data_IF_634389857538
#
_entry.id   IF_634389857538
#
_cell.length_a   1.000
_cell.length_b   1.000
_cell.length_c   1.000
_cell.angle_alpha   90.00
_cell.angle_beta   90.00
_cell.angle_gamma   90.00
#
_symmetry.space_group_name_H-M   'P 1'
#
loop_
_entity.id
_entity.type
_entity.pdbx_description
1 polymer ?
#
# COMPACT_ATOMS: atom_id res chain seq x y z
N UNK A 1 -1.45 -1.41 -13.56
CA UNK A 1 -1.97 -2.70 -13.01
C UNK A 1 -1.23 -2.56 -11.44
N UNK A 2 -2.01 -2.29 -10.19
CA UNK A 2 -1.76 -1.70 -9.02
C UNK A 2 -2.51 -2.86 -8.33
N UNK A 3 -1.46 -3.98 -8.34
CA UNK A 3 -1.63 -5.40 -7.89
C UNK A 3 -2.03 -5.17 -6.38
N UNK A 4 -1.50 -4.20 -5.33
CA UNK A 4 -1.20 -3.74 -3.99
C UNK A 4 -2.69 -3.31 -3.52
N UNK A 5 -3.74 -2.88 -4.29
CA UNK A 5 -5.10 -2.04 -4.03
C UNK A 5 -6.09 -2.61 -5.04
N UNK A 6 -5.78 -4.31 -5.59
CA UNK A 6 -6.62 -4.67 -6.47
C UNK A 6 -8.28 -5.06 -5.67
N UNK A 7 -7.63 -5.80 -4.49
CA UNK A 7 -8.89 -6.50 -3.31
C UNK A 7 -9.53 -5.27 -2.25
N UNK A 8 -8.97 -3.98 -2.63
CA UNK A 8 -9.46 -2.92 -1.87
C UNK A 8 -10.58 -2.19 -2.38
N UNK A 9 -11.62 -1.95 -1.63
CA UNK A 9 -13.17 -1.74 -1.72
C UNK A 9 -13.16 -0.22 -2.29
N UNK A 10 -12.59 0.45 -1.55
CA UNK A 10 -12.81 2.07 -1.10
C UNK A 10 -11.53 2.61 -1.81
N UNK A 11 -10.59 1.86 -3.12
CA UNK A 11 -9.13 2.60 -3.21
C UNK A 11 -9.28 3.79 -3.56
N UNK A 12 -10.44 4.67 -3.98
CA UNK A 12 -10.27 6.01 -3.90
C UNK A 12 -9.82 6.74 -2.90
N UNK A 13 -10.17 6.09 -1.73
CA UNK A 13 -8.81 7.16 -0.48
C UNK A 13 -7.32 6.96 -0.72
N UNK A 14 -7.06 6.29 -1.67
CA UNK A 14 -5.87 6.37 -1.79
C UNK A 14 -5.34 7.37 -3.33
N UNK A 15 -6.00 6.42 -4.19
CA UNK A 15 -5.39 6.85 -6.03
C UNK A 15 -6.14 7.70 -6.16
N UNK A 16 -7.07 8.15 -5.29
CA UNK A 16 -8.13 9.40 -5.65
C UNK A 16 -9.06 8.63 -7.12
N UNK A 17 -8.95 9.30 -8.21
CA UNK A 17 -9.60 8.46 -9.40
C UNK A 17 -9.77 7.01 -9.94
N UNK A 18 -10.30 5.85 -9.58
CA UNK A 18 -9.74 4.57 -9.84
C UNK A 18 -9.81 4.58 -11.33
N UNK A 19 -10.00 5.53 -11.95
CA UNK A 19 -10.25 5.44 -13.57
C UNK A 19 -8.78 6.59 -14.18
N UNK A 20 -8.44 6.62 -13.45
CA UNK A 20 -7.21 7.44 -13.38
C UNK A 20 -6.14 6.22 -13.29
N UNK A 21 -5.54 5.85 -14.12
CA UNK A 21 -3.84 4.83 -13.89
C UNK A 21 -3.04 5.67 -13.53
N UNK A 22 -3.40 6.07 -11.73
CA UNK A 22 -1.78 6.62 -11.09
C UNK A 22 -0.98 5.70 -11.10
N UNK A 23 0.53 6.04 -10.66
CA UNK A 23 1.25 5.37 -10.17
C UNK A 23 1.64 5.22 -8.79
N UNK A 24 1.67 4.43 -7.91
CA UNK A 24 1.83 4.15 -6.43
C UNK A 24 2.92 5.59 -6.16
N UNK A 25 3.29 6.06 -6.73
CA UNK A 25 3.93 7.10 -6.34
C UNK A 25 3.01 8.84 -6.68
N UNK A 26 2.26 8.67 -7.08
CA UNK A 26 1.31 9.72 -6.77
C UNK A 26 -0.30 9.13 -5.89
N UNK A 27 0.06 8.21 -5.15
CA UNK A 27 -1.27 7.70 -4.05
C UNK A 27 -1.10 9.00 -2.44
N UNK A 28 -2.28 8.97 -2.39
CA UNK A 28 -1.76 9.18 -1.19
C UNK A 28 -1.58 8.92 0.20
N UNK A 29 -0.23 9.23 1.26
CA UNK A 29 0.28 8.78 2.15
C UNK A 29 1.57 7.60 1.76
N UNK A 30 2.06 7.70 0.24
CA UNK A 30 3.01 7.70 0.05
C UNK A 30 4.40 8.67 0.22
N UNK A 31 5.61 7.97 0.52
CA UNK A 31 7.10 8.61 0.97
C UNK A 31 7.43 8.36 -0.34
N UNK A 32 8.18 9.18 -0.99
CA UNK A 32 9.40 8.91 -2.15
C UNK A 32 10.43 9.64 -1.34
N UNK A 33 11.70 8.72 -1.68
CA UNK A 33 13.09 9.28 -1.32
C UNK A 33 14.00 8.44 -2.75
N UNK A 34 14.31 9.62 -3.30
CA UNK A 34 15.20 9.19 -4.18
C UNK A 34 15.32 8.52 -5.58
N UNK A 35 13.42 8.95 -5.34
CA UNK A 35 12.74 8.64 -6.89
C UNK A 35 12.22 7.15 -6.38
N UNK A 36 12.02 6.70 -5.28
CA UNK A 36 11.70 5.30 -4.67
C UNK A 36 10.75 5.22 -3.82
N UNK A 37 9.33 4.63 -3.51
CA UNK A 37 8.66 4.59 -3.02
C UNK A 37 9.00 3.99 -1.42
N UNK A 38 9.40 4.49 -0.60
CA UNK A 38 9.91 4.00 0.87
C UNK A 38 9.18 3.86 1.86
N UNK A 39 8.01 4.16 1.82
CA UNK A 39 7.37 4.36 3.09
C UNK A 39 5.78 4.35 2.66
N UNK A 40 4.80 3.97 3.31
CA UNK A 40 3.26 4.33 3.08
C UNK A 40 2.77 4.13 4.52
N UNK A 41 1.87 4.97 4.22
CA UNK A 41 1.19 5.71 5.65
C UNK A 41 -0.31 5.63 5.35
N UNK A 42 -0.88 4.63 5.53
CA UNK A 42 -2.63 4.58 5.28
C UNK A 42 -3.81 4.43 6.70
N UNK A 43 -3.06 5.13 7.23
CA UNK A 43 -3.62 4.86 8.92
C UNK A 43 -4.75 5.10 8.76
N UNK A 44 -5.80 5.07 9.33
CA UNK A 44 -7.12 5.62 9.67
C UNK A 44 -7.95 6.12 8.32
N UNK A 45 -7.82 5.47 7.32
CA UNK A 45 -8.93 5.44 5.98
C UNK A 45 -10.03 4.82 5.54
N UNK A 46 -10.37 4.72 6.82
CA UNK A 46 -11.49 3.24 6.23
C UNK A 46 -11.49 2.28 5.59
N UNK A 47 -10.29 1.93 5.75
CA UNK A 47 -10.13 0.90 3.98
C UNK A 47 -10.73 -0.48 4.07
N UNK A 48 -11.14 -0.88 3.37
CA UNK A 48 -12.14 -2.37 3.34
C UNK A 48 -11.41 -3.09 1.95
N UNK A 49 -11.42 -4.15 2.27
CA UNK A 49 -10.92 -5.26 1.34
C UNK A 49 -9.54 -6.16 1.71
N UNK A 50 -8.80 -6.30 1.04
CA UNK A 50 -7.84 -7.12 0.97
C UNK A 50 -6.80 -6.53 0.07
N UNK A 51 -5.41 -6.32 1.00
CA UNK A 51 -4.31 -5.56 0.66
C UNK A 51 -3.01 -6.52 0.03
N UNK A 52 -2.64 -6.59 -1.33
CA UNK A 52 -1.54 -7.51 -1.59
C UNK A 52 -0.75 -6.82 -1.67
N UNK A 53 0.56 -7.43 -0.45
CA UNK A 53 1.77 -6.69 -0.02
C UNK A 53 2.77 -7.30 -1.00
N UNK A 54 2.71 -8.79 -1.33
CA UNK A 54 3.57 -8.70 -2.68
C UNK A 54 3.29 -7.74 -3.72
N UNK A 55 2.32 -6.83 -4.02
CA UNK A 55 2.57 -5.95 -4.80
C UNK A 55 3.57 -4.67 -4.65
N UNK A 56 3.91 -4.50 -3.50
CA UNK A 56 4.56 -3.21 -2.77
C UNK A 56 6.22 -3.87 -3.68
N UNK A 57 6.65 -2.05 -3.87
CA UNK A 57 7.95 -2.07 -4.83
C UNK A 57 9.06 -2.52 -3.55
N UNK A 58 9.82 -2.83 -3.80
CA UNK A 58 11.01 -3.78 -2.77
C UNK A 58 11.94 -2.66 -2.20
N UNK A 59 11.19 -1.28 -2.30
CA UNK A 59 12.27 -0.02 -1.92
C UNK A 59 11.94 0.34 -0.51
N UNK A 60 10.28 -0.47 -0.41
CA UNK A 60 9.36 -0.27 0.85
C UNK A 60 9.90 -0.52 2.52
N UNK A 61 10.82 0.05 2.99
CA UNK A 61 10.76 0.22 4.07
C UNK A 61 9.98 0.38 5.19
N UNK A 62 8.52 0.87 5.40
CA UNK A 62 7.77 1.19 6.19
C UNK A 62 6.53 0.90 5.69
N UNK A 63 5.25 -0.07 5.96
CA UNK A 63 3.70 -0.18 5.95
C UNK A 63 3.24 -0.19 7.05
N UNK A 64 2.16 1.53 6.87
CA UNK A 64 1.63 1.20 8.01
C UNK A 64 -0.37 1.42 7.23
N UNK A 65 -1.20 0.43 7.82
CA UNK A 65 -2.35 0.92 7.05
C UNK A 65 -3.22 0.28 9.12
N UNK A 66 -2.50 0.68 9.89
CA UNK A 66 -3.23 0.53 11.33
C UNK A 66 -5.10 1.46 11.09
N UNK A 67 -5.98 0.79 11.88
CA UNK A 67 -7.21 0.94 11.96
C UNK A 67 -8.55 1.49 10.47
N UNK A 68 -7.61 0.13 9.81
CA UNK A 68 -8.77 0.27 8.84
C UNK A 68 -9.09 -1.13 8.95
N UNK A 69 -10.30 -1.93 7.75
CA UNK A 69 -10.71 -3.14 7.95
C UNK A 69 -10.27 -3.75 6.45
N UNK A 70 -9.15 -3.56 6.38
CA UNK A 70 -8.49 -4.85 5.63
C UNK A 70 -8.14 -6.02 6.07
N UNK A 71 -7.90 -6.60 5.01
CA UNK A 71 -7.39 -7.81 4.81
C UNK A 71 -6.27 -8.27 4.44
N UNK A 72 -4.61 -8.14 4.81
CA UNK A 72 -3.39 -8.30 4.53
C UNK A 72 -3.50 -10.38 3.75
N UNK A 73 -3.21 -10.28 2.72
CA UNK A 73 -2.66 -11.65 2.54
C UNK A 73 -1.12 -11.81 2.69
N UNK A 74 -0.88 -11.64 4.04
CA UNK A 74 0.78 -12.34 4.75
C UNK A 74 1.27 -13.29 4.21
N UNK A 75 2.20 -13.60 2.92
CA UNK A 75 3.26 -14.26 2.87
C UNK A 75 4.34 -13.81 2.77
N UNK A 76 4.63 -14.60 4.32
CA UNK A 76 6.43 -13.59 4.31
C UNK A 76 7.63 -13.53 3.24
N UNK A 77 6.60 -14.40 2.58
CA UNK A 77 8.06 -14.42 1.60
C UNK A 77 8.03 -13.52 0.40
N UNK A 78 7.06 -12.94 0.20
CA UNK A 78 6.55 -11.67 -0.46
C UNK A 78 6.54 -10.41 -0.21
N UNK A 79 7.18 -10.24 1.21
CA UNK A 79 7.42 -9.27 1.65
C UNK A 79 8.87 -8.59 0.74
N UNK A 80 9.18 -7.22 0.82
CA UNK A 80 9.99 -6.34 0.40
C UNK A 80 11.39 -6.86 1.47
N UNK A 81 12.56 -6.99 0.76
CA UNK A 81 13.71 -7.01 1.47
C UNK A 81 14.08 -6.23 2.16
N UNK A 82 14.01 -4.85 1.93
CA UNK A 82 14.28 -3.80 2.98
C UNK A 82 12.84 -3.53 3.81
N UNK A 83 11.78 -4.13 3.71
CA UNK A 83 11.16 -4.10 4.67
C UNK A 83 11.05 -3.87 6.25
N UNK A 84 11.42 -2.73 7.32
CA UNK A 84 11.74 -2.47 8.63
C UNK A 84 10.63 -2.51 9.54
N UNK A 85 9.22 -2.14 9.13
CA UNK A 85 8.32 -2.08 9.83
C UNK A 85 6.57 -2.58 9.13
N UNK A 86 6.31 -3.34 9.92
CA UNK A 86 5.07 -3.34 8.88
C UNK A 86 4.07 -3.54 10.30
N UNK A 87 2.63 -2.86 10.11
CA UNK A 87 1.44 -2.59 11.03
C UNK A 87 0.21 -2.55 9.98
N UNK A 88 -0.59 -3.65 10.32
CA UNK A 88 -2.59 -3.99 9.80
C UNK A 88 -3.24 -3.92 11.20
#
# INVERSE_FOLDING_TARGET
MEMVIDGVKNKEAICGNPDEKKDIEEWKGVRIEDGEVVEIDWDELDLKGLVHLKGLPSSVRKFDAMGNHLTSTLDAASLPISMESLSD
#
